data_IF_711238191260
#
_entry.id   IF_711238191260
#
_cell.length_a   1.000
_cell.length_b   1.000
_cell.length_c   1.000
_cell.angle_alpha   90.00
_cell.angle_beta   90.00
_cell.angle_gamma   90.00
#
_symmetry.space_group_name_H-M   'P 1'
#
loop_
_entity.id
_entity.type
_entity.pdbx_description
1 polymer ?
#
# COMPACT_ATOMS: atom_id res chain seq x y z
N UNK A 1 -5.75 -15.91 -0.57
CA UNK A 1 -4.30 -16.41 -0.71
C UNK A 1 -3.54 -14.77 0.31
N UNK A 2 -2.44 -15.33 1.26
CA UNK A 2 -2.01 -14.58 1.62
C UNK A 2 0.26 -14.74 2.03
N UNK A 3 0.25 -13.88 1.27
CA UNK A 3 1.82 -14.40 1.45
C UNK A 3 2.64 -13.31 1.75
N UNK A 4 3.28 -13.64 2.48
CA UNK A 4 4.18 -12.82 3.88
C UNK A 4 5.36 -12.03 3.26
N UNK A 5 6.29 -11.26 3.41
CA UNK A 5 7.61 -10.63 2.70
C UNK A 5 7.96 -9.26 3.87
N UNK A 6 8.93 -8.75 3.31
CA UNK A 6 9.34 -7.91 3.84
C UNK A 6 8.89 -6.13 3.06
N UNK A 7 8.63 -4.84 3.90
CA UNK A 7 8.33 -3.81 2.92
C UNK A 7 9.26 -3.44 2.02
N UNK A 8 9.91 -4.14 1.04
CA UNK A 8 10.56 -3.53 0.20
C UNK A 8 9.90 -3.97 -1.35
N UNK A 9 10.48 -3.48 -2.33
CA UNK A 9 9.92 -3.65 -3.81
C UNK A 9 10.50 -4.96 -4.42
N UNK A 10 12.09 -5.14 -3.52
CA UNK A 10 12.35 -6.98 -3.92
C UNK A 10 11.47 -7.70 -3.57
N UNK A 11 10.76 -7.85 -2.47
CA UNK A 11 9.33 -9.26 -2.18
C UNK A 11 7.99 -8.21 -2.53
N UNK A 12 7.57 -7.09 -3.22
CA UNK A 12 6.46 -7.27 -4.09
C UNK A 12 7.10 -7.86 -5.18
N UNK A 13 8.29 -8.01 -6.02
CA UNK A 13 8.86 -8.49 -7.01
C UNK A 13 8.38 -9.86 -6.69
N UNK A 14 8.93 -10.73 -5.58
CA UNK A 14 9.48 -11.89 -5.76
C UNK A 14 8.29 -12.29 -5.42
N UNK A 15 7.61 -12.10 -4.62
CA UNK A 15 6.03 -12.72 -3.76
C UNK A 15 5.01 -12.61 -5.16
N UNK A 16 5.20 -11.74 -6.23
CA UNK A 16 4.21 -11.59 -7.27
C UNK A 16 4.61 -12.93 -8.40
N UNK A 17 5.81 -13.02 -8.20
CA UNK A 17 6.15 -13.96 -9.48
C UNK A 17 5.97 -15.30 -9.27
N UNK A 18 6.02 -15.73 -7.69
CA UNK A 18 5.87 -17.11 -7.02
C UNK A 18 4.10 -16.97 -6.87
N UNK A 19 3.35 -15.89 -6.51
CA UNK A 19 1.29 -16.54 -6.94
C UNK A 19 1.80 -16.71 -8.68
N UNK A 20 2.34 -16.04 -9.53
CA UNK A 20 1.91 -16.16 -10.62
C UNK A 20 2.67 -17.44 -11.17
N UNK A 21 3.44 -18.19 -10.51
CA UNK A 21 3.89 -19.89 -11.20
C UNK A 21 3.29 -20.63 -10.25
N UNK A 22 2.78 -20.20 -9.11
CA UNK A 22 1.36 -21.36 -8.33
C UNK A 22 0.27 -21.74 -9.69
N UNK A 23 -0.15 -20.71 -10.46
CA UNK A 23 -1.03 -20.80 -11.36
C UNK A 23 -2.17 -20.47 -11.00
N UNK A 24 -2.35 -19.74 -10.04
CA UNK A 24 -3.49 -19.45 -9.17
C UNK A 24 -3.75 -17.95 -8.88
N UNK A 25 -4.00 -17.21 -10.17
CA UNK A 25 -3.16 -15.59 -9.95
C UNK A 25 -4.52 -15.01 -9.70
N UNK A 26 -4.51 -14.58 -8.27
CA UNK A 26 -6.25 -13.64 -8.29
C UNK A 26 -6.56 -12.18 -9.16
N UNK A 27 -7.50 -12.15 -9.32
CA UNK A 27 -8.33 -10.78 -10.29
C UNK A 27 -7.80 -9.32 -9.36
N UNK A 28 -7.28 -9.49 -8.16
CA UNK A 28 -7.06 -8.44 -7.26
C UNK A 28 -6.22 -8.79 -6.90
N UNK A 29 -5.05 -7.76 -5.87
CA UNK A 29 -4.03 -8.06 -5.21
C UNK A 29 -4.53 -6.30 -3.79
N UNK A 30 -4.71 -6.63 -3.05
CA UNK A 30 -4.42 -6.08 -2.06
C UNK A 30 -2.41 -5.61 -1.45
N UNK A 31 -1.71 -4.82 -1.43
CA UNK A 31 -0.41 -4.79 -1.36
C UNK A 31 -0.09 -4.09 -0.11
N UNK A 32 0.68 -4.32 0.78
CA UNK A 32 0.87 -3.89 2.17
C UNK A 32 1.76 -2.29 2.13
N UNK A 33 2.14 -1.82 1.46
CA UNK A 33 2.08 -1.00 1.13
C UNK A 33 3.06 -0.53 -0.57
N UNK A 34 3.23 1.15 -1.02
CA UNK A 34 3.37 1.09 -2.38
C UNK A 34 4.48 1.19 -2.46
N UNK A 35 5.45 0.62 -1.32
CA UNK A 35 7.08 0.23 -2.37
C UNK A 35 7.08 -1.27 -2.36
N UNK A 36 6.37 -2.20 -1.66
CA UNK A 36 5.81 -3.44 -2.49
C UNK A 36 5.10 -3.28 -3.54
N UNK A 37 4.25 -2.62 -3.74
CA UNK A 37 3.78 -2.20 -4.84
C UNK A 37 4.87 -2.08 -6.47
N UNK A 38 5.63 -0.99 -6.31
CA UNK A 38 6.99 -0.87 -7.20
C UNK A 38 7.19 -2.24 -7.56
N UNK A 39 7.33 -3.07 -6.83
CA UNK A 39 8.30 -4.23 -6.87
C UNK A 39 7.11 -4.96 -7.94
N UNK A 40 5.91 -5.40 -6.96
CA UNK A 40 4.61 -5.92 -8.05
C UNK A 40 4.42 -5.52 -9.62
N UNK A 41 4.44 -3.88 -9.62
CA UNK A 41 4.21 -3.59 -11.18
C UNK A 41 5.55 -4.05 -11.58
N UNK A 42 6.57 -4.15 -11.65
CA UNK A 42 7.85 -4.71 -12.23
C UNK A 42 7.69 -6.22 -12.73
N UNK A 43 7.05 -6.90 -11.52
CA UNK A 43 6.90 -8.34 -12.45
C UNK A 43 5.70 -8.56 -13.24
N UNK A 44 4.80 -7.98 -12.76
CA UNK A 44 3.38 -8.11 -13.82
C UNK A 44 3.81 -7.65 -15.08
N UNK A 45 4.66 -6.55 -15.21
CA UNK A 45 5.30 -6.22 -16.71
C UNK A 45 5.85 -6.98 -17.21
N UNK A 46 7.15 -7.85 -16.62
CA UNK A 46 8.15 -8.74 -17.46
C UNK A 46 6.96 -10.16 -17.74
N UNK A 47 6.03 -10.38 -16.65
CA UNK A 47 4.62 -11.65 -16.99
C UNK A 47 4.43 -11.33 -18.50
N UNK A 48 4.48 -9.84 -18.64
CA UNK A 48 3.21 -9.60 -19.54
C UNK A 48 1.70 -9.49 -19.31
N UNK A 49 1.82 -9.24 -17.85
CA UNK A 49 0.45 -8.77 -17.17
C UNK A 49 -0.02 -7.73 -17.15
N UNK A 50 -1.15 -6.99 -17.38
CA UNK A 50 -1.67 -5.89 -17.85
C UNK A 50 -2.12 -5.57 -16.76
N UNK A 51 -1.98 -4.19 -15.98
CA UNK A 51 -2.84 -3.46 -14.93
C UNK A 51 -3.70 -2.17 -14.98
N UNK A 52 -4.82 -2.10 -14.93
CA UNK A 52 -5.59 -2.75 -14.32
C UNK A 52 -6.45 -4.42 -15.28
N UNK A 53 -5.97 -4.80 -16.24
CA UNK A 53 -6.92 -5.59 -17.44
C UNK A 53 -6.58 -6.93 -16.94
N UNK A 54 -5.93 -7.13 -16.58
CA UNK A 54 -5.59 -9.14 -15.86
C UNK A 54 -5.59 -8.73 -14.62
N UNK A 55 -4.87 -8.23 -13.94
CA UNK A 55 -4.74 -8.03 -11.92
C UNK A 55 -5.49 -6.41 -11.50
N UNK A 56 -6.18 -6.19 -10.39
CA UNK A 56 -6.19 -4.86 -10.35
C UNK A 56 -5.19 -5.00 -8.95
N UNK A 57 -4.83 -3.79 -8.86
CA UNK A 57 -3.70 -3.67 -7.70
C UNK A 57 -4.14 -2.43 -6.51
N UNK A 58 -4.26 -2.55 -5.50
CA UNK A 58 -4.68 -1.74 -4.43
C UNK A 58 -3.11 -1.60 -3.38
N UNK A 59 -2.48 -0.84 -2.95
CA UNK A 59 -1.44 -0.10 -2.21
C UNK A 59 -2.02 0.21 -0.52
N UNK A 60 -1.28 0.89 -0.07
CA UNK A 60 -1.10 1.28 1.02
C UNK A 60 0.27 2.53 1.25
N UNK A 61 -0.34 3.66 1.83
CA UNK A 61 0.17 4.87 2.46
C UNK A 61 0.03 6.05 1.68
N UNK A 62 -0.26 5.54 0.00
CA UNK A 62 -0.49 7.41 -0.80
C UNK A 62 1.40 8.16 -1.02
N UNK A 63 2.21 7.22 -1.13
CA UNK A 63 3.96 7.64 -1.34
C UNK A 63 3.47 8.42 -2.91
N UNK A 64 4.56 9.54 -2.82
CA UNK A 64 4.60 10.19 -3.52
C UNK A 64 5.08 10.04 -5.48
N UNK A 65 5.44 9.14 -5.08
CA UNK A 65 5.38 8.05 -6.80
C UNK A 65 4.64 6.91 -6.98
N UNK A 66 3.36 6.90 -6.29
CA UNK A 66 2.05 6.25 -6.37
C UNK A 66 1.26 6.87 -7.71
N UNK A 67 1.00 7.60 -7.56
CA UNK A 67 0.43 8.84 -8.72
C UNK A 67 1.21 8.92 -10.31
N UNK A 68 2.06 8.37 -10.12
CA UNK A 68 3.29 8.54 -11.11
C UNK A 68 3.42 7.31 -12.05
N UNK A 69 3.33 5.63 -11.22
CA UNK A 69 3.08 4.76 -11.92
C UNK A 69 2.58 4.47 -12.64
N UNK A 70 2.34 3.62 -13.68
CA UNK A 70 1.83 3.50 -14.67
C UNK A 70 1.07 1.52 -14.61
N UNK A 71 -0.16 1.61 -15.02
CA UNK A 71 -1.14 3.08 -14.51
C UNK A 71 -1.22 3.71 -12.84
N UNK A 72 -1.73 4.60 -12.62
CA UNK A 72 -1.47 5.29 -11.34
C UNK A 72 -2.29 4.66 -10.38
N UNK A 73 -1.48 4.64 -9.26
CA UNK A 73 -1.70 3.49 -8.40
C UNK A 73 -2.77 4.02 -7.12
N UNK A 74 -4.20 2.99 -7.38
CA UNK A 74 -5.83 3.04 -6.11
C UNK A 74 -4.33 3.15 -4.83
N UNK A 75 -4.76 3.51 -3.95
CA UNK A 75 -3.79 3.28 -2.26
C UNK A 75 -5.03 3.96 -1.22
N UNK A 76 -4.57 3.58 0.00
CA UNK A 76 -4.77 4.25 0.73
C UNK A 76 -3.96 5.53 1.26
N UNK A 77 -4.42 6.63 1.64
CA UNK A 77 -3.94 8.22 1.76
C UNK A 77 -3.92 7.64 3.81
N UNK A 78 -2.66 7.64 3.97
CA UNK A 78 -2.47 7.89 5.29
C UNK A 78 -1.92 9.54 5.77
N UNK A 79 -2.85 10.51 6.62
CA UNK A 79 -2.18 11.98 6.60
C UNK A 79 -1.09 11.60 7.50
N UNK A 80 -0.17 11.24 7.26
CA UNK A 80 1.52 10.93 7.85
C UNK A 80 1.82 12.25 8.39
N UNK A 81 1.82 13.47 7.81
CA UNK A 81 2.46 15.22 8.37
C UNK A 81 1.49 15.53 9.70
N UNK A 82 0.76 15.01 9.33
CA UNK A 82 -0.40 15.12 11.28
C UNK A 82 -0.28 14.02 12.19
N UNK A 83 -0.24 12.90 11.89
CA UNK A 83 0.39 11.57 12.65
C UNK A 83 1.59 12.31 13.27
N UNK A 84 2.91 12.47 12.68
CA UNK A 84 3.92 12.84 12.94
C UNK A 84 3.99 13.94 14.12
N UNK A 85 3.27 15.21 13.58
CA UNK A 85 2.72 16.02 14.45
C UNK A 85 2.27 16.24 16.10
N UNK A 86 0.80 15.23 15.88
CA UNK A 86 0.74 14.85 16.90
C UNK A 86 0.85 13.91 17.74
N UNK A 87 2.25 12.62 17.35
CA UNK A 87 2.76 12.35 17.91
C UNK A 87 4.10 12.57 18.75
N UNK A 88 4.25 13.67 18.75
CA UNK A 88 4.98 14.28 19.51
C UNK A 88 4.58 15.17 20.38
N UNK A 89 3.42 15.83 19.75
CA UNK A 89 2.56 16.47 20.58
C UNK A 89 1.99 15.50 22.43
N UNK A 90 1.77 14.11 21.69
CA UNK A 90 1.60 13.46 22.89
C UNK A 90 2.49 12.83 23.51
N UNK A 91 3.93 12.59 23.44
CA UNK A 91 5.36 12.75 23.98
C UNK A 91 5.40 13.77 24.58
N UNK A 92 5.57 14.65 24.70
CA UNK A 92 5.12 16.34 25.30
C UNK A 92 4.69 16.06 26.02
N UNK A 93 3.16 16.03 26.04
CA UNK A 93 2.33 15.94 26.93
C UNK A 93 2.56 14.69 28.17
N UNK A 94 3.21 13.71 27.70
CA UNK A 94 3.36 12.75 28.62
C UNK A 94 4.98 13.00 29.37
N UNK A 95 6.05 13.70 28.84
CA UNK A 95 7.28 14.11 28.87
C UNK A 95 7.74 15.24 30.17
N UNK A 96 6.88 15.88 29.39
CA UNK A 96 7.10 17.65 30.21
C UNK A 96 5.23 18.06 31.12
N UNK A 97 4.17 17.46 30.62
CA UNK A 97 2.94 17.80 31.51
C UNK A 97 2.94 16.24 32.11
N UNK A 98 3.99 15.64 32.73
CA UNK A 98 3.26 14.59 33.25
C UNK A 98 2.10 13.95 33.46
N UNK A 99 2.31 13.76 32.26
CA UNK A 99 0.72 13.25 31.84
C UNK A 99 0.46 10.93 32.02
N UNK A 100 -0.45 10.92 33.35
CA UNK A 100 0.48 9.28 33.30
C UNK A 100 -0.86 8.41 32.76
N UNK A 101 -1.90 8.57 32.52
CA UNK A 101 -3.30 8.23 31.45
C UNK A 101 -2.42 8.15 30.35
N UNK A 102 -2.83 6.84 29.86
CA UNK A 102 -2.09 6.35 28.30
C UNK A 102 -3.10 6.54 27.57
N UNK A 103 -3.15 7.29 26.22
CA UNK A 103 -3.97 7.50 25.16
C UNK A 103 -3.77 6.73 23.92
N UNK A 104 -4.71 6.39 23.51
CA UNK A 104 -4.87 5.80 22.19
C UNK A 104 -5.54 6.84 21.23
N UNK A 105 -4.73 7.06 20.28
CA UNK A 105 -5.39 8.06 18.81
C UNK A 105 -5.31 6.87 17.85
N UNK A 106 -6.64 7.22 17.05
CA UNK A 106 -6.88 6.97 15.63
C UNK A 106 -6.97 7.47 14.60
N UNK A 107 -6.33 7.58 13.82
CA UNK A 107 -6.23 8.43 12.48
C UNK A 107 -7.20 8.17 11.67
N UNK A 108 -7.96 8.53 11.11
CA UNK A 108 -8.81 7.77 9.61
C UNK A 108 -7.94 7.95 8.54
N UNK A 109 -7.94 7.46 7.58
CA UNK A 109 -7.37 6.72 6.04
C UNK A 109 -8.52 7.33 5.15
N UNK A 110 -7.68 7.99 3.82
CA UNK A 110 -8.41 7.69 3.04
C UNK A 110 -8.21 6.71 1.66
N UNK A 111 -8.99 6.60 0.91
CA UNK A 111 -8.77 5.65 -0.28
C UNK A 111 -8.52 6.67 -1.79
N UNK A 112 -7.62 6.73 -2.25
CA UNK A 112 -7.27 7.98 -3.11
C UNK A 112 -7.23 6.46 -4.56
N UNK A 113 -8.49 6.96 -4.96
CA UNK A 113 -8.98 5.83 -6.23
C UNK A 113 -8.30 6.29 -7.75
N UNK A 114 -7.59 5.62 -8.72
CA UNK A 114 -6.68 5.83 -9.54
C UNK A 114 -6.96 5.19 -10.45
N UNK A 115 -6.16 4.68 -11.63
CA UNK A 115 -6.41 3.55 -12.38
C UNK A 115 -6.06 2.14 -12.37
N UNK A 116 -5.32 1.94 -10.81
CA UNK A 116 -4.93 0.18 -11.32
C UNK A 116 -5.74 -0.87 -10.56
N UNK A 117 -7.18 0.19 -10.68
CA UNK A 117 -8.11 -0.98 -10.05
C UNK A 117 -9.29 -0.99 -11.32
N UNK A 118 -10.27 -2.08 -11.81
CA UNK A 118 -11.14 -1.97 -12.39
C UNK A 118 -12.33 -2.64 -12.20
N UNK A 119 -13.49 -2.08 -12.81
CA UNK A 119 -14.74 -2.79 -12.17
C UNK A 119 -15.10 -3.69 -12.88
N UNK A 120 -15.23 -4.92 -12.61
CA UNK A 120 -15.44 -6.21 -13.02
C UNK A 120 -16.90 -6.26 -13.10
N UNK A 121 -18.03 -5.31 -12.87
CA UNK A 121 -19.71 -5.46 -13.29
C UNK A 121 -19.49 -4.21 -13.73
N UNK A 122 -19.14 -4.49 -15.22
CA UNK A 122 -19.29 -3.32 -16.15
C UNK A 122 -21.07 -2.54 -16.23
#
# INVERSE_FOLDING_TARGET
>A
FVKMGSYHAKYGYELFKELYTEGNMPTALFVANDSMVTGAYRAAYELGLKIPEDISIVGFNDLPAAKYMIPPLTTMKLPMEFMGEYAVSLLEDRALNGREISLKVIVPTRLCVRDSVKNLRG
#
